data_IF_104305491724
#
_entry.id   IF_104305491724
#
_cell.length_a   1.000
_cell.length_b   1.000
_cell.length_c   1.000
_cell.angle_alpha   90.00
_cell.angle_beta   90.00
_cell.angle_gamma   90.00
#
_symmetry.space_group_name_H-M   'P 1'
#
loop_
_entity.id
_entity.type
_entity.pdbx_description
1 polymer ?
#
# COMPACT_ATOMS: atom_id res chain seq x y z
N UNK A 1 25.61 1.06 -13.09
CA UNK A 1 24.25 1.24 -13.76
C UNK A 1 23.05 1.61 -12.90
N UNK A 2 22.50 2.80 -13.55
CA UNK A 2 21.92 3.23 -12.60
C UNK A 2 20.02 2.52 -12.49
N UNK A 3 19.33 2.32 -11.65
CA UNK A 3 18.44 1.64 -11.53
C UNK A 3 17.70 1.85 -12.65
N UNK A 4 17.11 2.82 -13.43
CA UNK A 4 15.89 2.97 -14.49
C UNK A 4 16.95 1.85 -16.03
N UNK A 5 18.56 1.85 -15.98
CA UNK A 5 18.96 1.22 -16.87
C UNK A 5 18.67 -0.45 -16.50
N UNK A 6 18.51 -0.91 -15.01
CA UNK A 6 18.75 -1.99 -14.95
C UNK A 6 17.38 -2.46 -14.81
N UNK A 7 16.21 -1.59 -14.25
CA UNK A 7 14.82 -1.81 -14.79
C UNK A 7 14.66 -1.75 -16.21
N UNK A 8 15.29 -1.14 -16.73
CA UNK A 8 14.53 -1.59 -18.15
C UNK A 8 15.26 -3.22 -18.87
N UNK A 9 16.41 -2.94 -18.31
CA UNK A 9 17.17 -4.25 -18.94
C UNK A 9 16.42 -5.49 -18.89
N UNK A 10 16.33 -5.25 -17.45
CA UNK A 10 14.67 -6.47 -17.04
C UNK A 10 13.23 -6.80 -17.04
N UNK A 11 12.89 -5.66 -17.49
CA UNK A 11 11.57 -5.15 -18.57
C UNK A 11 12.06 -5.87 -20.48
N UNK A 12 13.01 -5.47 -20.91
CA UNK A 12 13.52 -6.56 -22.01
C UNK A 12 13.77 -7.37 -22.08
N UNK A 13 13.70 -8.23 -20.73
CA UNK A 13 14.26 -9.71 -20.67
C UNK A 13 12.75 -10.62 -20.77
N UNK A 14 11.92 -9.76 -19.74
CA UNK A 14 10.54 -10.03 -19.24
C UNK A 14 9.71 -9.96 -19.78
N UNK A 15 9.59 -8.96 -21.02
CA UNK A 15 8.81 -8.49 -22.00
C UNK A 15 8.99 -8.94 -23.63
N UNK A 16 8.93 -9.92 -24.03
CA UNK A 16 9.16 -9.92 -25.68
C UNK A 16 8.73 -9.31 -26.76
N UNK A 17 8.39 -7.81 -26.28
CA UNK A 17 8.21 -6.84 -27.23
C UNK A 17 8.58 -5.49 -27.31
N UNK A 18 8.42 -4.50 -27.90
CA UNK A 18 8.85 -3.19 -28.10
C UNK A 18 8.24 -2.23 -26.56
N UNK A 19 8.68 -2.01 -26.09
CA UNK A 19 7.92 -1.06 -25.12
C UNK A 19 8.57 0.78 -25.01
N UNK A 20 7.71 1.77 -24.16
CA UNK A 20 8.40 3.03 -23.84
C UNK A 20 7.92 3.01 -22.44
N UNK A 21 9.00 4.02 -21.29
CA UNK A 21 8.49 4.08 -20.30
C UNK A 21 7.99 5.62 -19.89
N UNK A 22 6.96 6.22 -18.97
CA UNK A 22 6.32 7.05 -18.62
C UNK A 22 6.61 6.99 -16.85
N UNK A 23 6.66 7.78 -16.36
CA UNK A 23 6.71 8.31 -14.61
C UNK A 23 5.10 8.23 -14.58
N UNK A 24 4.81 7.07 -13.69
CA UNK A 24 3.11 6.69 -13.05
C UNK A 24 3.32 7.86 -11.94
N UNK A 25 4.55 7.36 -11.09
CA UNK A 25 4.09 8.08 -9.48
C UNK A 25 4.73 7.85 -8.84
N UNK A 26 5.82 8.90 -7.98
CA UNK A 26 6.34 8.70 -6.88
C UNK A 26 5.59 8.89 -5.60
N UNK A 27 5.97 7.58 -5.22
CA UNK A 27 5.18 7.97 -3.68
C UNK A 27 5.66 8.47 -2.82
N UNK A 28 4.88 7.91 -1.50
CA UNK A 28 6.19 8.73 -0.14
C UNK A 28 6.79 7.62 0.35
N UNK A 29 6.72 6.73 -0.28
CA UNK A 29 8.53 5.82 -0.21
C UNK A 29 9.00 6.04 -0.95
N UNK A 30 10.33 4.88 -0.97
CA UNK A 30 11.10 5.10 -1.53
C UNK A 30 11.08 3.89 -2.81
N UNK A 31 9.71 3.63 -3.04
CA UNK A 31 9.54 3.18 -4.58
C UNK A 31 9.06 3.96 -5.52
N UNK A 32 9.09 3.32 -6.73
CA UNK A 32 8.94 4.13 -8.00
C UNK A 32 7.61 3.70 -9.16
N UNK A 33 7.53 4.38 -9.83
CA UNK A 33 6.27 3.85 -10.67
C UNK A 33 6.51 4.16 -11.98
N UNK A 34 6.67 3.13 -12.78
CA UNK A 34 6.92 3.50 -14.54
C UNK A 34 5.49 2.87 -15.12
N UNK A 35 4.69 3.61 -15.83
CA UNK A 35 4.14 2.79 -17.17
C UNK A 35 4.61 2.78 -18.28
N UNK A 36 4.56 1.47 -18.12
CA UNK A 36 5.32 0.70 -19.43
C UNK A 36 4.15 0.43 -20.45
N UNK A 37 4.47 1.18 -21.64
CA UNK A 37 3.08 1.41 -22.58
C UNK A 37 4.10 0.43 -23.58
N UNK A 38 2.76 -0.89 -24.26
CA UNK A 38 3.46 -1.96 -24.96
C UNK A 38 3.00 -1.27 -26.43
N UNK A 39 3.73 -1.73 -27.46
CA UNK A 39 3.63 -0.99 -28.79
C UNK A 39 3.05 -1.73 -29.95
N UNK A 40 2.85 -3.27 -29.56
CA UNK A 40 1.84 -4.37 -30.32
C UNK A 40 0.46 -3.96 -30.22
N UNK A 41 -0.20 -3.49 -28.87
CA UNK A 41 -1.83 -3.17 -28.68
C UNK A 41 -2.26 -2.35 -27.94
N UNK A 42 -1.01 -1.40 -27.75
CA UNK A 42 -0.88 -0.28 -26.93
C UNK A 42 -1.66 -0.34 -25.28
N UNK A 43 -1.44 -1.35 -24.69
CA UNK A 43 -1.83 -1.83 -23.75
C UNK A 43 -0.64 -1.04 -22.72
N UNK A 44 -1.20 -1.02 -21.30
CA UNK A 44 -0.20 -0.68 -20.40
C UNK A 44 -0.04 -1.63 -19.05
N UNK A 45 1.02 -1.47 -18.67
CA UNK A 45 1.73 -1.82 -17.20
C UNK A 45 2.60 -1.49 -16.58
N UNK A 46 2.31 -1.51 -15.43
CA UNK A 46 3.02 -0.52 -14.28
C UNK A 46 4.62 -1.27 -14.17
N UNK A 47 5.38 -1.09 -14.37
CA UNK A 47 6.91 -1.29 -13.62
C UNK A 47 7.18 -0.48 -11.77
N UNK A 48 7.23 -1.30 -11.14
CA UNK A 48 7.78 -0.93 -9.95
C UNK A 48 8.87 -1.27 -9.84
N UNK A 49 10.06 -0.40 -9.09
CA UNK A 49 11.37 0.02 -8.65
C UNK A 49 11.08 0.25 -6.97
N UNK A 50 11.31 -1.09 -6.59
CA UNK A 50 11.52 -1.07 -5.05
C UNK A 50 12.80 -1.39 -4.41
N UNK A 51 13.93 -0.02 -4.31
CA UNK A 51 15.13 -0.31 -4.10
C UNK A 51 15.82 -1.89 -3.15
N UNK A 52 16.12 -2.18 -2.85
CA UNK A 52 16.55 -3.20 -2.01
C UNK A 52 18.11 -2.28 -1.05
N UNK A 53 18.17 -2.25 0.14
CA UNK A 53 17.84 -2.86 1.33
C UNK A 53 16.83 -2.39 1.82
N UNK A 54 16.24 -1.18 1.23
CA UNK A 54 15.55 -0.05 1.71
C UNK A 54 14.07 -0.41 1.64
N UNK A 55 13.53 -0.78 0.19
CA UNK A 55 12.01 -2.05 0.35
C UNK A 55 11.91 -3.03 0.05
N UNK A 56 11.14 -4.30 0.53
CA UNK A 56 10.79 -5.11 0.07
C UNK A 56 9.78 -5.53 -0.46
N UNK A 57 9.46 -5.92 -1.32
CA UNK A 57 8.59 -5.77 -2.12
C UNK A 57 7.83 -7.32 -2.17
N UNK A 58 8.14 -8.27 -1.38
CA UNK A 58 7.25 -9.52 -0.83
C UNK A 58 6.42 -9.51 -0.14
N UNK A 59 6.17 -8.51 0.76
CA UNK A 59 4.72 -8.33 1.40
C UNK A 59 3.51 -7.74 0.39
N UNK A 60 4.27 -6.55 -0.53
CA UNK A 60 3.29 -6.35 -1.57
C UNK A 60 2.93 -7.63 -2.34
N UNK A 61 3.39 -8.10 -2.99
CA UNK A 61 3.59 -9.72 -3.71
C UNK A 61 2.09 -10.60 -2.99
N UNK A 62 2.27 -10.87 -1.52
CA UNK A 62 1.68 -11.31 -0.84
C UNK A 62 0.21 -10.82 -0.65
N UNK A 63 -0.20 -9.39 -0.54
CA UNK A 63 -1.08 -9.30 0.24
C UNK A 63 -1.83 -9.16 -1.43
N UNK A 64 -1.46 -8.44 -2.47
CA UNK A 64 -1.85 -8.64 -3.80
C UNK A 64 -2.82 -9.68 -4.32
N UNK A 65 -1.79 -10.79 -4.16
CA UNK A 65 -2.16 -12.42 -4.17
C UNK A 65 -3.76 -12.49 -3.60
N UNK A 66 -3.50 -12.29 -2.07
CA UNK A 66 -4.49 -12.51 -0.75
C UNK A 66 -6.00 -11.96 -1.71
N UNK A 67 -5.74 -10.61 -2.12
CA UNK A 67 -6.83 -9.77 -2.36
C UNK A 67 -7.20 -10.66 -3.96
N UNK A 68 -6.40 -10.41 -4.60
CA UNK A 68 -7.09 -11.17 -6.14
C UNK A 68 -7.46 -12.20 -5.79
N UNK A 69 -7.14 -13.25 -5.03
CA UNK A 69 -8.04 -14.70 -4.49
C UNK A 69 -9.54 -14.21 -3.67
N UNK A 70 -9.35 -12.96 -3.16
CA UNK A 70 -10.61 -12.54 -2.69
C UNK A 70 -11.45 -12.29 -3.34
N UNK A 71 -11.08 -11.81 -5.35
CA UNK A 71 -12.08 -11.60 -5.78
C UNK A 71 -11.87 -9.83 -5.74
N UNK A 72 -11.32 -8.95 -5.56
CA UNK A 72 -10.79 -7.97 -5.22
C UNK A 72 -10.33 -7.09 -6.95
N UNK A 73 -10.57 -5.92 -6.82
CA UNK A 73 -9.99 -5.41 -8.11
C UNK A 73 -8.86 -4.59 -7.49
N UNK A 74 -7.59 -5.76 -8.17
CA UNK A 74 -6.97 -5.20 -7.56
C UNK A 74 -5.13 -5.21 -8.62
N UNK A 75 -4.19 -5.03 -8.60
CA UNK A 75 -2.77 -5.04 -9.45
C UNK A 75 -2.97 -6.58 -9.57
N UNK A 76 -2.93 -7.43 -10.60
CA UNK A 76 -2.31 -8.54 -11.15
C UNK A 76 -0.56 -8.60 -10.99
N UNK A 77 0.31 -9.32 -10.28
CA UNK A 77 1.42 -9.30 -10.06
C UNK A 77 1.49 -10.40 -11.93
N UNK A 78 2.66 -9.79 -12.95
CA UNK A 78 2.99 -10.32 -14.22
C UNK A 78 4.54 -10.85 -14.02
N UNK A 79 5.40 -10.18 -13.38
CA UNK A 79 6.60 -10.67 -13.42
C UNK A 79 7.08 -9.73 -12.13
N UNK A 80 8.04 -10.54 -11.54
CA UNK A 80 9.03 -10.19 -10.26
C UNK A 80 10.34 -10.48 -10.27
N UNK A 81 11.07 -9.62 -9.49
CA UNK A 81 12.31 -10.12 -9.41
C UNK A 81 12.80 -9.45 -8.15
N UNK A 82 12.64 -10.32 -6.70
CA UNK A 82 13.05 -9.88 -5.76
C UNK A 82 14.15 -9.56 -5.30
N UNK A 83 15.51 -10.10 -5.98
CA UNK A 83 17.04 -9.54 -5.65
C UNK A 83 17.25 -8.00 -6.19
N UNK A 84 16.23 -7.90 -7.05
CA UNK A 84 16.37 -6.32 -7.62
C UNK A 84 15.55 -5.32 -7.45
N UNK A 85 14.73 -5.80 -6.24
CA UNK A 85 13.21 -5.18 -6.35
C UNK A 85 12.32 -4.78 -7.00
N UNK A 86 12.17 -5.51 -8.47
CA UNK A 86 11.65 -5.06 -9.59
C UNK A 86 10.01 -5.66 -9.42
N UNK A 87 8.89 -5.27 -9.73
CA UNK A 87 7.93 -6.03 -10.39
C UNK A 87 7.09 -5.46 -11.69
N UNK A 88 6.58 -5.67 -12.28
CA UNK A 88 5.42 -6.10 -13.07
C UNK A 88 4.44 -6.62 -12.94
N UNK A 89 3.33 -5.35 -13.15
CA UNK A 89 1.73 -5.49 -12.43
C UNK A 89 1.09 -4.98 -13.63
N UNK A 90 -0.13 -5.57 -13.40
CA UNK A 90 -1.49 -4.73 -14.50
C UNK A 90 -1.58 -3.30 -14.22
N UNK A 91 -1.48 -2.81 -15.19
CA UNK A 91 -2.25 -0.87 -14.87
C UNK A 91 -4.06 -1.11 -14.89
N UNK A 92 -3.97 -0.16 -13.78
CA UNK A 92 -6.02 -0.15 -13.24
C UNK A 92 -6.28 1.21 -14.12
N UNK A 93 -5.09 1.99 -14.55
CA UNK A 93 -5.71 3.67 -15.26
C UNK A 93 -5.22 4.48 -14.11
N UNK A 94 -6.26 5.80 -14.63
CA UNK A 94 -5.72 6.93 -14.14
C UNK A 94 -6.57 7.29 -13.13
N UNK A 95 -7.90 7.00 -13.10
CA UNK A 95 -8.90 7.54 -12.73
C UNK A 95 -9.25 6.38 -11.53
N UNK A 96 -8.99 7.85 -10.49
CA UNK A 96 -8.88 7.92 -9.08
C UNK A 96 -10.72 8.04 -8.94
N UNK A 97 -11.09 7.02 -7.83
CA UNK A 97 -12.30 7.96 -6.84
C UNK A 97 -12.59 9.70 -5.96
N UNK A 98 -11.32 9.97 -5.92
CA UNK A 98 -11.30 11.89 -6.36
C UNK A 98 -11.05 12.82 -7.60
N UNK A 99 -10.80 11.95 -8.62
CA UNK A 99 -10.99 12.87 -9.97
C UNK A 99 -12.32 12.52 -10.75
N UNK A 100 -13.06 11.45 -10.19
CA UNK A 100 -14.56 11.06 -11.08
C UNK A 100 -16.01 11.23 -9.88
N UNK A 101 -15.75 11.65 -8.63
CA UNK A 101 -16.43 11.89 -7.96
C UNK A 101 -17.43 13.34 -7.86
N UNK A 102 -18.44 12.67 -8.05
CA UNK A 102 -19.55 14.32 -7.76
C UNK A 102 -21.00 13.57 -7.05
N UNK A 103 -21.71 14.66 -7.12
CA UNK A 103 -22.71 14.67 -6.58
C UNK A 103 -23.89 13.19 -6.56
N UNK A 104 -23.90 13.30 -7.79
CA UNK A 104 -24.43 12.34 -8.66
C UNK A 104 -23.75 10.98 -8.39
N UNK A 105 -22.94 10.57 -8.70
CA UNK A 105 -22.30 9.20 -8.67
C UNK A 105 -21.76 9.10 -7.38
N UNK A 106 -21.74 10.00 -6.04
CA UNK A 106 -20.86 9.70 -4.94
C UNK A 106 -21.66 8.18 -3.93
N UNK A 107 -23.01 8.04 -4.24
CA UNK A 107 -23.66 7.01 -3.64
C UNK A 107 -22.75 5.90 -4.32
N UNK A 108 -23.04 5.98 -5.25
CA UNK A 108 -22.30 4.52 -5.73
C UNK A 108 -21.12 4.15 -5.83
N UNK A 109 -20.52 5.12 -5.56
CA UNK A 109 -18.99 4.79 -5.54
C UNK A 109 -18.63 4.55 -4.17
N UNK A 110 -18.81 5.09 -3.16
CA UNK A 110 -19.05 4.72 -1.84
C UNK A 110 -19.55 3.09 -1.63
N UNK A 111 -20.56 2.80 -2.50
CA UNK A 111 -21.10 1.80 -1.97
C UNK A 111 -20.25 0.79 -2.46
N UNK A 112 -19.91 0.69 -3.81
CA UNK A 112 -18.59 -0.49 -4.16
C UNK A 112 -17.21 -0.29 -3.46
N UNK A 113 -17.36 1.22 -2.65
CA UNK A 113 -16.06 0.83 -1.85
C UNK A 113 -16.22 0.00 -0.49
N UNK A 114 -17.31 0.10 -0.15
CA UNK A 114 -17.93 -0.58 1.05
C UNK A 114 -18.10 -1.93 0.91
N UNK A 115 -18.76 -2.37 -0.24
CA UNK A 115 -18.64 -3.60 -0.71
C UNK A 115 -16.94 -4.55 -1.20
N UNK A 116 -16.43 -3.54 -1.04
CA UNK A 116 -14.88 -4.33 -1.81
C UNK A 116 -14.35 -4.35 -0.29
N UNK A 117 -14.41 -3.75 0.83
CA UNK A 117 -14.02 -3.55 1.97
C UNK A 117 -14.72 -5.03 2.66
N UNK A 118 -16.33 -5.02 2.61
CA UNK A 118 -16.63 -5.91 3.27
C UNK A 118 -15.95 -7.71 2.49
N UNK A 119 -15.61 -7.74 0.95
CA UNK A 119 -15.17 -8.85 0.75
C UNK A 119 -13.89 -8.73 1.06
N UNK A 120 -13.03 -7.83 1.17
CA UNK A 120 -11.80 -8.18 2.15
C UNK A 120 -11.39 -9.12 3.24
N UNK A 121 -12.51 -8.66 3.78
CA UNK A 121 -12.52 -9.08 5.39
C UNK A 121 -13.41 -10.38 5.36
N UNK A 122 -14.51 -10.72 4.40
CA UNK A 122 -14.97 -12.00 4.12
C UNK A 122 -14.07 -12.96 4.21
N UNK A 123 -12.86 -12.73 3.52
CA UNK A 123 -11.33 -13.55 2.85
C UNK A 123 -10.81 -13.39 4.18
N UNK A 124 -10.58 -12.86 5.30
CA UNK A 124 -9.70 -13.20 6.27
C UNK A 124 -9.69 -14.45 6.90
N UNK A 125 -7.92 -14.64 7.16
CA UNK A 125 -7.65 -16.34 7.57
C UNK A 125 -6.80 -15.87 8.58
N UNK A 126 -6.67 -16.35 9.57
CA UNK A 126 -5.90 -16.61 10.81
C UNK A 126 -4.58 -16.81 10.68
N UNK A 127 -3.66 -16.05 10.96
CA UNK A 127 -1.77 -16.32 10.93
C UNK A 127 -1.56 -16.29 9.44
N UNK A 128 -2.51 -15.83 8.41
CA UNK A 128 -1.89 -15.25 7.12
C UNK A 128 -1.32 -13.54 6.68
N UNK A 129 -1.73 -13.15 7.18
CA UNK A 129 -1.42 -12.09 7.80
C UNK A 129 -0.75 -11.28 9.66
N UNK A 130 -0.23 -10.99 9.87
CA UNK A 130 0.54 -10.56 11.42
C UNK A 130 -0.88 -9.93 12.23
N UNK A 131 -0.31 -10.13 12.99
CA UNK A 131 -1.88 -9.56 14.13
C UNK A 131 -1.58 -7.85 14.38
N UNK A 132 -2.55 -7.51 14.43
CA UNK A 132 -3.09 -6.02 14.47
C UNK A 132 -3.21 -5.87 16.40
N UNK A 133 -1.63 -6.14 16.97
CA UNK A 133 -2.17 -6.27 18.81
C UNK A 133 -1.67 -4.92 19.04
N UNK A 134 -1.75 -5.23 20.43
CA UNK A 134 -1.39 -4.05 21.26
C UNK A 134 -0.25 -3.66 21.32
N UNK A 135 0.79 -4.26 20.81
CA UNK A 135 2.38 -3.68 20.88
C UNK A 135 2.13 -3.09 19.73
N UNK A 136 2.01 -3.54 18.38
CA UNK A 136 1.75 -2.75 17.08
C UNK A 136 1.27 -1.57 17.12
N UNK A 137 -0.11 -1.36 17.79
CA UNK A 137 -0.91 -0.54 18.04
C UNK A 137 -0.56 0.65 18.93
N UNK A 138 0.52 0.24 20.10
CA UNK A 138 0.85 1.54 21.44
C UNK A 138 2.14 1.88 20.50
N UNK A 139 3.12 1.58 19.72
CA UNK A 139 4.50 1.35 18.88
C UNK A 139 3.63 2.87 17.88
N UNK A 140 2.60 2.39 17.45
CA UNK A 140 1.96 3.68 16.20
C UNK A 140 1.08 4.77 16.92
N UNK A 141 0.50 4.54 17.81
CA UNK A 141 0.30 5.33 18.85
C UNK A 141 1.03 6.49 19.37
N UNK A 142 2.48 5.63 19.98
CA UNK A 142 3.59 6.48 20.25
C UNK A 142 4.67 7.52 19.14
N UNK A 143 4.14 7.21 18.09
CA UNK A 143 4.82 8.10 16.45
C UNK A 143 4.06 9.78 17.07
N UNK A 144 3.18 9.74 17.58
CA UNK A 144 1.98 11.17 17.71
C UNK A 144 3.20 12.14 18.86
N UNK A 145 3.51 11.77 20.13
CA UNK A 145 4.09 11.95 21.05
C UNK A 145 5.14 12.47 20.61
N UNK A 146 6.44 11.35 20.26
CA UNK A 146 7.90 11.38 19.18
C UNK A 146 7.94 12.37 18.68
N UNK A 147 6.93 12.67 17.31
CA UNK A 147 7.15 13.07 15.83
C UNK A 147 6.62 14.59 16.36
N UNK A 148 5.12 14.73 16.92
CA UNK A 148 4.11 15.77 17.12
C UNK A 148 4.98 16.70 17.62
N UNK A 149 4.58 16.11 18.98
CA UNK A 149 5.10 16.91 19.83
C UNK A 149 6.33 17.10 20.68
N UNK A 150 6.91 16.02 20.75
CA UNK A 150 8.74 16.64 21.24
C UNK A 150 9.28 17.27 20.40
N UNK A 151 9.14 16.45 18.47
CA UNK A 151 10.46 16.92 17.43
C UNK A 151 9.82 17.85 17.14
N UNK A 152 8.63 18.20 16.19
CA UNK A 152 7.97 19.27 15.52
C UNK A 152 7.69 20.75 16.67
N UNK A 153 6.91 20.17 17.19
CA UNK A 153 6.55 21.41 18.12
C UNK A 153 7.78 21.55 19.53
N UNK A 154 8.56 20.77 19.73
CA UNK A 154 9.63 21.21 20.74
C UNK A 154 8.82 21.41 22.26
N UNK A 155 7.96 20.49 22.03
CA UNK A 155 7.40 20.31 24.00
C UNK A 155 7.26 19.53 24.21
N UNK A 156 8.01 19.15 25.57
CA UNK A 156 8.12 18.23 26.50
C UNK A 156 6.92 18.27 27.42
N UNK A 157 6.02 17.30 27.16
CA UNK A 157 4.71 16.99 28.19
C UNK A 157 5.17 17.08 29.68
N UNK A 158 4.50 17.22 30.73
CA UNK A 158 4.34 17.02 31.79
C UNK A 158 3.85 15.71 32.53
N UNK A 159 4.43 15.11 33.62
CA UNK A 159 3.74 14.00 34.12
C UNK A 159 2.16 13.34 34.11
N UNK A 160 1.80 14.75 34.78
CA UNK A 160 0.15 13.95 33.85
C UNK A 160 -0.23 14.68 33.01
N UNK A 161 0.09 15.23 32.16
CA UNK A 161 0.09 15.17 30.46
C UNK A 161 0.31 13.66 29.89
N UNK A 162 1.29 13.29 29.77
CA UNK A 162 1.49 12.20 29.60
C UNK A 162 0.69 10.86 30.00
N UNK A 163 0.45 11.06 31.84
CA UNK A 163 -0.58 9.75 32.05
C UNK A 163 -1.77 10.32 31.21
N UNK A 164 -2.68 11.32 31.12
CA UNK A 164 -3.50 11.43 30.40
C UNK A 164 -3.11 10.58 29.05
N UNK A 165 -2.38 10.77 28.12
CA UNK A 165 -2.03 10.54 26.89
C UNK A 165 -1.86 9.13 27.16
N UNK A 166 -1.54 8.29 27.69
CA UNK A 166 -0.92 6.83 27.89
C UNK A 166 -2.41 6.22 28.71
N UNK A 167 -3.22 6.76 29.05
CA UNK A 167 -4.62 6.42 29.63
C UNK A 167 -5.51 6.84 28.07
N UNK A 168 -5.65 7.16 27.18
CA UNK A 168 -6.52 7.63 26.21
C UNK A 168 -5.66 6.26 25.33
N UNK A 169 -4.40 5.86 25.65
CA UNK A 169 -3.93 5.02 24.34
C UNK A 169 -4.70 3.65 24.48
N UNK A 170 -4.72 3.54 25.88
CA UNK A 170 -5.29 2.27 26.74
C UNK A 170 -6.49 2.19 26.07
N UNK A 171 -7.56 3.53 26.73
CA UNK A 171 -8.62 2.83 26.20
C UNK A 171 -9.24 2.87 24.44
N UNK A 172 -8.65 3.94 23.52
CA UNK A 172 -8.60 3.28 22.07
C UNK A 172 -8.05 1.84 21.95
N UNK A 173 -7.19 1.27 22.35
CA UNK A 173 -6.29 -0.07 22.26
C UNK A 173 -7.33 -0.58 22.42
N UNK A 174 -8.14 -0.84 23.64
CA UNK A 174 -8.95 -1.81 24.19
C UNK A 174 -9.87 -1.76 23.51
N UNK A 175 -10.56 -0.54 22.81
CA UNK A 175 -11.42 -0.35 21.61
C UNK A 175 -11.38 -1.07 20.39
N UNK A 176 -10.16 -1.33 19.98
CA UNK A 176 -9.28 -1.53 18.40
C UNK A 176 -9.54 -2.97 18.61
N UNK A 177 -9.10 -3.28 19.68
CA UNK A 177 -8.78 -5.21 20.26
C UNK A 177 -10.42 -5.29 20.51
N UNK A 178 -11.76 -5.06 21.11
CA UNK A 178 -12.66 -5.59 21.20
C UNK A 178 -13.61 -5.43 19.51
N UNK A 179 -13.56 -5.03 18.66
CA UNK A 179 -13.59 -5.01 17.73
C UNK A 179 -13.19 -6.50 16.45
N UNK A 180 -13.97 -6.99 15.61
CA UNK A 180 -13.64 -8.10 14.72
C UNK A 180 -12.17 -7.75 14.20
N UNK A 181 -11.62 -9.26 14.65
CA UNK A 181 -10.31 -9.35 14.03
C UNK A 181 -10.41 -9.71 12.60
N UNK A 182 -9.78 -9.10 11.53
CA UNK A 182 -10.06 -9.50 10.02
C UNK A 182 -9.12 -8.53 9.22
N UNK A 183 -9.01 -8.92 8.27
CA UNK A 183 -8.06 -8.10 7.56
C UNK A 183 -8.76 -6.82 6.53
N UNK A 184 -7.83 -5.80 7.07
CA UNK A 184 -8.11 -3.88 7.15
C UNK A 184 -7.19 -3.44 6.18
#
# INVERSE_FOLDING_TARGET
MDRLSALTNWLEASLEQPFTLTVASADASFRRYFRVHLTNDHSTLIAMDAPPPQEDCTPFVKVAQLLLAAGLHVPKIIAQDFKQGFLLISDLGNDTYLSTLNKDNAQKLYTEATDALIKMQLASQEGVLPDYDEALLLREMQLFPDWYINKHLGITLTVEQEAVLQNTFSVLIQNILAQGQVTV
#
